data_IF_828051477773
#
_entry.id   IF_828051477773
#
_cell.length_a   1.000
_cell.length_b   1.000
_cell.length_c   1.000
_cell.angle_alpha   90.00
_cell.angle_beta   90.00
_cell.angle_gamma   90.00
#
_symmetry.space_group_name_H-M   'P 1'
#
loop_
_entity.id
_entity.type
_entity.pdbx_description
1 polymer ?
#
# COMPACT_ATOMS: atom_id res chain seq x y z
N UNK A 1 41.92 -9.03 11.06
CA UNK A 1 41.23 -9.10 10.42
C UNK A 1 40.05 -9.32 10.98
N UNK A 2 39.07 -8.02 11.15
CA UNK A 2 37.82 -7.80 12.12
C UNK A 2 36.38 -8.09 11.32
N UNK A 3 35.90 -9.03 12.02
CA UNK A 3 34.65 -9.26 11.31
C UNK A 3 33.20 -7.98 11.72
N UNK A 4 32.42 -7.74 10.35
CA UNK A 4 30.95 -8.13 10.55
C UNK A 4 30.65 -6.79 12.02
N UNK A 5 30.54 -5.57 11.84
CA UNK A 5 29.24 -4.40 11.64
C UNK A 5 28.31 -4.04 11.01
N UNK A 6 27.65 -4.63 10.49
CA UNK A 6 26.02 -4.33 9.36
C UNK A 6 25.13 -4.25 10.62
N UNK A 7 25.37 -3.40 11.13
CA UNK A 7 24.06 -2.72 12.34
C UNK A 7 23.19 -2.58 11.70
N UNK A 8 21.93 -2.95 10.83
CA UNK A 8 20.62 -2.86 10.74
C UNK A 8 19.84 -3.25 11.71
N UNK A 9 19.78 -2.58 12.72
CA UNK A 9 18.86 -2.57 13.72
C UNK A 9 18.56 -1.30 13.57
N UNK A 10 16.45 -1.80 13.38
CA UNK A 10 15.83 0.03 13.69
C UNK A 10 15.55 0.72 12.79
N UNK A 11 16.04 0.52 11.52
CA UNK A 11 15.38 1.43 10.55
C UNK A 11 13.88 0.84 10.35
N UNK A 12 12.73 0.80 11.09
CA UNK A 12 10.95 1.14 11.26
C UNK A 12 10.69 1.06 9.87
N UNK A 13 10.38 0.14 8.92
CA UNK A 13 10.52 -0.28 7.12
C UNK A 13 9.11 0.52 7.20
N UNK A 14 9.70 1.98 6.65
CA UNK A 14 8.63 3.30 6.38
C UNK A 14 8.02 2.58 4.95
N UNK A 15 8.71 1.25 4.21
CA UNK A 15 8.54 1.25 2.86
C UNK A 15 6.87 0.56 3.08
N UNK A 16 6.16 -0.62 3.86
CA UNK A 16 5.20 -0.58 4.37
C UNK A 16 4.40 0.44 4.49
N UNK A 17 4.24 1.51 4.79
CA UNK A 17 3.56 2.97 5.22
C UNK A 17 3.70 3.55 3.55
N UNK A 18 4.57 3.18 2.91
CA UNK A 18 4.84 4.04 1.20
C UNK A 18 3.96 3.32 0.53
N UNK A 19 4.26 1.69 0.62
CA UNK A 19 3.07 1.17 -0.27
C UNK A 19 2.13 1.17 -0.30
N UNK A 20 1.88 0.96 1.32
CA UNK A 20 -0.24 1.58 1.78
C UNK A 20 -0.67 2.63 1.48
N UNK A 21 0.28 3.80 1.33
CA UNK A 21 -0.10 5.40 0.87
C UNK A 21 -0.61 5.02 -0.89
N UNK A 22 0.26 4.64 -1.20
CA UNK A 22 0.89 4.27 -3.12
C UNK A 22 -0.64 3.41 -3.60
N UNK A 23 -0.71 2.14 -2.83
CA UNK A 23 -2.09 1.55 -3.07
C UNK A 23 -3.10 2.31 -2.53
N UNK A 24 -3.19 2.93 -1.60
CA UNK A 24 -4.70 3.78 -1.50
C UNK A 24 -4.75 4.90 -1.96
N UNK A 25 -3.54 5.56 -2.84
CA UNK A 25 -3.41 6.16 -3.82
C UNK A 25 -4.51 5.80 -4.98
N UNK A 26 -3.62 4.93 -5.83
CA UNK A 26 -3.66 3.86 -6.95
C UNK A 26 -5.22 3.39 -6.90
N UNK A 27 -5.76 2.70 -6.09
CA UNK A 27 -6.75 1.89 -5.79
C UNK A 27 -7.50 2.98 -5.80
N UNK A 28 -8.18 4.33 -5.04
CA UNK A 28 -8.55 5.25 -5.31
C UNK A 28 -8.82 6.02 -6.50
N UNK A 29 -8.09 6.33 -7.25
CA UNK A 29 -7.98 6.68 -8.95
C UNK A 29 -8.59 5.46 -9.63
N UNK A 30 -8.34 4.45 -9.82
CA UNK A 30 -8.50 3.03 -10.30
C UNK A 30 -10.23 3.19 -10.01
N UNK A 31 -10.73 3.33 -8.78
CA UNK A 31 -12.23 3.35 -8.38
C UNK A 31 -12.62 4.58 -8.82
N UNK A 32 -12.31 5.84 -8.98
CA UNK A 32 -12.96 6.97 -9.39
C UNK A 32 -12.89 6.44 -10.97
N UNK A 33 -12.04 6.25 -11.64
CA UNK A 33 -11.90 5.79 -12.96
C UNK A 33 -12.67 5.19 -13.51
N UNK A 34 -12.78 3.77 -12.27
CA UNK A 34 -14.18 2.79 -12.76
C UNK A 34 -15.87 3.53 -12.40
N UNK A 35 -15.84 4.12 -11.58
CA UNK A 35 -17.02 4.94 -11.76
C UNK A 35 -18.03 5.98 -13.07
N UNK A 36 -16.31 6.80 -12.97
CA UNK A 36 -16.88 7.67 -13.97
C UNK A 36 -16.33 6.90 -15.72
N UNK A 37 -15.94 5.25 -15.54
CA UNK A 37 -16.23 4.64 -16.80
C UNK A 37 -17.09 3.71 -17.20
N UNK A 38 -17.19 3.89 -18.84
CA UNK A 38 -18.65 3.34 -19.30
C UNK A 38 -18.80 1.91 -19.52
N UNK A 39 -16.97 1.67 -19.52
CA UNK A 39 -16.64 -0.11 -20.15
C UNK A 39 -16.04 -0.48 -18.72
N UNK A 40 -16.58 -1.26 -18.05
CA UNK A 40 -16.31 -1.91 -16.49
C UNK A 40 -15.11 -2.46 -17.20
N UNK A 41 -13.94 -2.74 -16.43
CA UNK A 41 -12.95 -3.99 -16.79
C UNK A 41 -12.89 -3.91 -15.11
N UNK A 42 -13.38 -5.79 -15.40
CA UNK A 42 -13.94 -6.68 -14.01
C UNK A 42 -12.50 -6.78 -13.09
N UNK A 43 -11.51 -7.06 -13.91
CA UNK A 43 -10.08 -7.43 -13.52
C UNK A 43 -9.50 -5.71 -12.66
N UNK A 44 -9.75 -5.02 -13.11
CA UNK A 44 -8.92 -3.67 -12.47
C UNK A 44 -10.02 -3.54 -11.22
N UNK A 45 -11.11 -3.75 -11.50
CA UNK A 45 -12.20 -3.53 -10.28
C UNK A 45 -11.78 -4.70 -8.96
N UNK A 46 -11.55 -5.87 -9.11
CA UNK A 46 -11.05 -6.43 -8.39
C UNK A 46 -9.58 -5.97 -7.95
N UNK A 47 -8.75 -5.85 -8.25
CA UNK A 47 -7.34 -5.21 -8.23
C UNK A 47 -7.45 -3.35 -7.32
N UNK A 48 -8.58 -2.91 -7.54
CA UNK A 48 -8.82 -1.48 -7.00
C UNK A 48 -9.63 -2.16 -5.59
N UNK A 49 -10.31 -2.95 -5.46
CA UNK A 49 -10.73 -3.68 -4.03
C UNK A 49 -9.92 -4.28 -3.22
N UNK A 50 -8.49 -4.96 -3.64
CA UNK A 50 -7.76 -5.43 -3.34
C UNK A 50 -6.75 -4.39 -2.85
N UNK A 51 -6.50 -3.14 -3.31
CA UNK A 51 -5.67 -2.03 -2.83
C UNK A 51 -6.21 -1.13 -1.97
N UNK A 52 -7.52 -1.12 -2.08
CA UNK A 52 -7.99 0.33 -0.86
C UNK A 52 -8.19 -0.87 0.03
N UNK A 53 -8.26 -1.73 0.46
CA UNK A 53 -8.50 -2.85 1.24
C UNK A 53 -7.32 -3.07 2.27
N UNK A 54 -6.19 -3.26 1.21
CA UNK A 54 -4.80 -3.79 1.84
C UNK A 54 -4.16 -2.09 1.92
N UNK A 55 -4.39 -1.28 1.42
CA UNK A 55 -3.30 0.17 2.42
C UNK A 55 -4.33 0.72 2.96
N UNK A 56 -5.62 0.30 3.42
CA UNK A 56 -6.28 1.19 4.81
C UNK A 56 -5.53 -0.05 5.54
N UNK A 57 -5.93 -1.20 5.30
CA UNK A 57 -4.66 -2.19 6.59
C UNK A 57 -3.37 -2.20 7.46
N UNK A 58 -2.64 -1.69 5.99
CA UNK A 58 -1.04 -1.45 6.38
C UNK A 58 -1.15 -0.07 7.16
N UNK A 59 -1.98 0.83 6.44
CA UNK A 59 -1.90 2.32 7.03
C UNK A 59 -2.71 2.03 8.43
N UNK A 60 -4.03 1.22 8.84
CA UNK A 60 -4.47 1.63 9.89
C UNK A 60 -3.68 0.61 10.89
N UNK A 61 -2.59 -0.82 10.95
CA UNK A 61 -1.63 -1.19 11.15
C UNK A 61 -0.97 -0.07 11.74
N UNK A 62 0.03 0.56 10.44
CA UNK A 62 0.78 1.78 10.97
C UNK A 62 0.66 2.54 11.88
N UNK A 63 -1.04 2.86 11.73
CA UNK A 63 -1.05 4.34 13.12
C UNK A 63 -1.56 3.31 14.34
N UNK A 64 -1.65 2.05 14.16
CA UNK A 64 -2.35 1.41 15.82
C UNK A 64 -0.86 0.94 16.14
N UNK A 65 0.10 0.93 15.42
CA UNK A 65 2.06 0.80 15.85
C UNK A 65 2.22 2.19 16.37
N UNK A 66 2.15 3.21 16.08
CA UNK A 66 2.48 4.62 16.43
C UNK A 66 1.93 5.00 17.63
#
# INVERSE_FOLDING_TARGET
>A
MSDQQGKKDGRRNKWYLILGILFLGYGSYRLYSHLTAVETDNFGSVLAIGFIVFGIYDLFRYFKKM
#
